data_IF_941736700645
#
_entry.id   IF_941736700645
#
_cell.length_a   1.000
_cell.length_b   1.000
_cell.length_c   1.000
_cell.angle_alpha   90.00
_cell.angle_beta   90.00
_cell.angle_gamma   90.00
#
_symmetry.space_group_name_H-M   'P 1'
#
loop_
_entity.id
_entity.type
_entity.pdbx_description
1 polymer ?
#
# COMPACT_ATOMS: atom_id res chain seq x y z
N UNK A 1 14.99 2.54 -3.04
CA UNK A 1 16.31 3.19 -1.89
C UNK A 1 16.45 2.34 -0.49
N UNK A 2 17.16 2.87 0.57
CA UNK A 2 17.57 2.04 1.75
C UNK A 2 16.75 1.69 2.32
N UNK A 3 15.70 2.65 2.90
CA UNK A 3 14.43 3.18 4.01
C UNK A 3 13.77 1.93 3.17
N UNK A 4 13.28 1.80 2.25
CA UNK A 4 11.89 0.90 1.43
C UNK A 4 12.67 -0.01 1.39
N UNK A 5 13.89 -0.87 1.27
CA UNK A 5 14.37 -1.99 1.46
C UNK A 5 14.79 -2.48 3.25
N UNK A 6 14.42 -1.42 3.78
CA UNK A 6 14.41 -1.64 5.97
C UNK A 6 12.41 -2.44 5.77
N UNK A 7 11.86 -1.51 5.23
CA UNK A 7 10.42 -1.71 5.25
C UNK A 7 10.12 -3.05 4.68
N UNK A 8 10.82 -3.61 3.74
CA UNK A 8 10.45 -4.79 2.53
C UNK A 8 10.61 -5.94 3.50
N UNK A 9 11.74 -5.93 3.78
CA UNK A 9 12.44 -6.56 5.06
C UNK A 9 11.64 -6.72 6.46
N UNK A 10 11.34 -5.69 7.28
CA UNK A 10 10.27 -5.76 8.00
C UNK A 10 9.13 -6.56 8.03
N UNK A 11 8.53 -5.99 6.66
CA UNK A 11 7.40 -7.07 6.08
C UNK A 11 7.15 -8.79 6.08
N UNK A 12 9.07 -8.95 5.20
CA UNK A 12 9.08 -10.09 5.45
C UNK A 12 9.00 -10.77 6.75
N UNK A 13 9.78 -10.08 7.43
CA UNK A 13 10.15 -10.81 9.03
C UNK A 13 8.59 -11.08 9.63
N UNK A 14 7.96 -9.86 9.40
CA UNK A 14 6.50 -10.24 10.07
C UNK A 14 5.62 -11.58 9.24
N UNK A 15 5.53 -11.91 8.53
CA UNK A 15 4.85 -12.32 7.94
C UNK A 15 5.65 -14.20 8.17
N UNK A 16 6.71 -13.89 8.81
CA UNK A 16 7.57 -15.25 8.36
C UNK A 16 7.26 -15.28 10.52
N UNK A 17 6.71 -14.68 11.22
CA UNK A 17 6.58 -14.32 12.56
C UNK A 17 7.64 -14.15 13.52
N UNK A 18 8.91 -13.57 12.84
CA UNK A 18 10.07 -13.44 13.01
C UNK A 18 10.07 -11.80 13.29
N UNK A 19 8.97 -11.10 13.28
CA UNK A 19 9.07 -9.17 14.12
C UNK A 19 10.57 -8.52 14.67
N UNK A 20 10.60 -9.39 15.63
CA UNK A 20 12.01 -9.22 16.17
C UNK A 20 13.27 -8.89 15.68
N UNK A 21 13.51 -9.83 14.31
CA UNK A 21 14.47 -9.35 14.04
C UNK A 21 14.77 -8.47 13.41
N UNK A 22 13.30 -7.47 12.76
CA UNK A 22 13.73 -5.98 12.10
C UNK A 22 13.81 -5.31 12.19
N UNK A 23 13.72 -5.18 14.02
CA UNK A 23 13.69 -4.47 14.98
C UNK A 23 15.02 -3.65 14.63
N UNK A 24 15.95 -4.18 14.39
CA UNK A 24 17.55 -3.08 14.45
C UNK A 24 17.60 -2.48 13.52
N UNK A 25 16.18 -2.95 11.59
CA UNK A 25 17.16 -2.42 10.67
C UNK A 25 15.77 -0.98 10.74
N UNK A 26 14.75 -0.94 11.41
CA UNK A 26 13.25 -0.37 12.23
C UNK A 26 14.28 1.08 13.01
N UNK A 27 15.26 0.52 13.63
CA UNK A 27 16.09 1.20 14.45
C UNK A 27 16.77 2.49 13.85
N UNK A 28 17.60 1.89 12.91
CA UNK A 28 18.48 2.49 12.10
C UNK A 28 17.66 3.39 11.45
N UNK A 29 16.02 3.39 10.51
CA UNK A 29 15.20 4.32 10.31
C UNK A 29 15.02 5.32 11.10
N UNK A 30 14.60 4.58 12.45
CA UNK A 30 14.22 6.07 13.34
C UNK A 30 15.04 6.79 13.75
N UNK A 31 16.44 6.44 13.82
CA UNK A 31 17.49 7.14 14.52
C UNK A 31 17.61 8.61 12.92
N UNK A 32 17.90 7.77 11.87
CA UNK A 32 17.88 8.75 10.97
C UNK A 32 16.78 10.00 10.85
N UNK A 33 15.38 9.54 11.06
CA UNK A 33 14.61 10.62 11.53
C UNK A 33 14.50 11.23 12.22
N UNK A 34 15.49 11.69 13.93
CA UNK A 34 15.29 11.56 14.66
C UNK A 34 14.38 11.02 15.94
N UNK A 35 13.89 10.15 16.01
CA UNK A 35 12.60 9.84 16.49
C UNK A 35 13.12 8.11 17.33
N UNK A 36 12.34 8.23 18.47
CA UNK A 36 12.32 6.92 18.97
C UNK A 36 11.72 6.04 18.64
N UNK A 37 13.09 4.88 18.64
CA UNK A 37 12.37 3.38 17.69
C UNK A 37 11.53 2.59 18.36
N UNK A 38 10.61 2.15 17.91
CA UNK A 38 9.46 1.31 18.40
C UNK A 38 10.10 0.43 19.14
N UNK A 39 9.46 -0.70 19.59
CA UNK A 39 10.38 -2.03 20.35
C UNK A 39 9.13 -3.00 19.59
N UNK A 40 8.19 -3.08 19.14
CA UNK A 40 7.38 -4.01 18.42
C UNK A 40 6.77 -3.50 16.92
N UNK A 41 6.41 -4.36 16.41
CA UNK A 41 6.15 -3.87 14.53
C UNK A 41 4.75 -4.79 14.51
N UNK A 42 3.57 -4.62 13.67
CA UNK A 42 2.64 -5.01 13.55
C UNK A 42 1.93 -4.83 12.25
N UNK A 43 1.07 -5.07 11.54
CA UNK A 43 0.89 -4.91 10.29
C UNK A 43 0.27 -3.66 9.92
N UNK A 44 -0.44 -2.79 10.92
CA UNK A 44 -1.17 -1.31 11.23
C UNK A 44 0.21 -0.64 11.35
N UNK A 45 1.07 -0.81 11.93
CA UNK A 45 2.41 0.07 11.97
C UNK A 45 3.38 0.24 11.13
N UNK A 46 3.22 -0.85 10.43
CA UNK A 46 3.99 -1.06 9.23
C UNK A 46 3.68 -0.50 7.70
N UNK A 47 1.96 -0.64 7.62
CA UNK A 47 1.43 0.55 6.85
C UNK A 47 1.29 1.70 6.88
N UNK A 48 1.49 2.40 8.08
CA UNK A 48 1.46 3.71 8.76
C UNK A 48 3.10 4.24 8.20
N UNK A 49 4.49 3.61 8.63
CA UNK A 49 5.36 3.73 8.70
C UNK A 49 6.12 3.53 6.68
N UNK A 50 5.50 2.72 6.51
CA UNK A 50 5.70 2.86 4.80
C UNK A 50 4.94 4.25 4.36
N UNK A 51 3.76 4.89 4.72
CA UNK A 51 3.44 5.76 4.50
C UNK A 51 3.74 6.93 4.61
N UNK A 52 4.75 7.44 6.52
CA UNK A 52 5.20 8.07 6.45
C UNK A 52 7.03 8.23 5.79
N UNK A 53 7.18 7.44 5.41
CA UNK A 53 8.34 7.22 5.10
C UNK A 53 8.80 6.95 3.53
N UNK A 54 8.03 6.74 2.93
CA UNK A 54 7.64 6.95 0.96
C UNK A 54 6.80 7.78 0.15
N UNK A 55 6.86 8.63 1.56
CA UNK A 55 5.50 9.72 0.79
C UNK A 55 6.08 10.72 -0.07
N UNK A 56 5.28 11.07 -0.88
CA UNK A 56 5.27 10.98 -2.46
C UNK A 56 6.20 10.71 -3.27
N UNK A 57 6.55 9.30 -3.28
CA UNK A 57 7.24 8.09 -3.97
C UNK A 57 6.68 6.85 -5.06
N UNK A 58 5.32 7.13 -4.54
CA UNK A 58 4.14 6.36 -5.46
C UNK A 58 3.83 4.87 -4.56
N UNK A 59 4.62 4.74 -4.01
CA UNK A 59 4.07 2.97 -3.33
C UNK A 59 2.42 3.11 -2.83
N UNK A 60 1.80 4.25 -2.19
CA UNK A 60 0.70 4.25 -1.46
C UNK A 60 -0.54 3.28 -1.90
N UNK A 61 -1.01 3.35 -2.97
CA UNK A 61 -1.84 2.52 -3.56
C UNK A 61 -1.34 1.36 -3.35
N UNK A 62 -0.15 0.64 -4.69
CA UNK A 62 0.17 -0.13 -4.20
C UNK A 62 0.25 -1.43 -2.96
N UNK A 63 0.72 -0.48 -1.76
CA UNK A 63 0.93 -1.15 -0.28
C UNK A 63 -1.15 -1.59 0.01
N UNK A 64 -1.95 -0.27 -0.44
CA UNK A 64 -3.11 -0.78 0.06
C UNK A 64 -4.20 -1.73 -0.27
N UNK A 65 -3.43 -1.98 -1.56
CA UNK A 65 -3.68 -3.19 -2.38
C UNK A 65 -3.48 -4.40 -1.89
N UNK A 66 -1.92 -4.43 -1.53
CA UNK A 66 -1.16 -5.36 -0.87
C UNK A 66 -1.74 -6.01 0.60
N UNK A 67 -2.02 -4.97 0.99
CA UNK A 67 -2.96 -5.20 2.58
C UNK A 67 -4.28 -5.32 2.48
N UNK A 68 -5.30 -5.05 1.18
CA UNK A 68 -6.35 -5.50 0.90
C UNK A 68 -7.43 -4.43 1.58
N UNK A 69 -6.54 -3.00 1.62
CA UNK A 69 -6.99 -1.85 2.45
C UNK A 69 -7.71 -1.08 1.27
N UNK A 70 -7.25 -1.42 0.35
CA UNK A 70 -7.72 0.05 -0.77
C UNK A 70 -9.12 0.02 -0.99
N UNK A 71 -9.52 -0.90 -1.52
CA UNK A 71 -11.04 -0.85 -1.90
C UNK A 71 -12.29 -0.99 -0.74
N UNK A 72 -11.64 -1.94 0.19
CA UNK A 72 -12.21 -2.07 1.39
C UNK A 72 -12.99 -1.15 2.18
N UNK A 73 -13.69 -1.23 3.31
CA UNK A 73 -14.19 -0.38 4.54
C UNK A 73 -12.97 -0.23 5.64
N UNK A 74 -12.36 -1.37 5.62
CA UNK A 74 -11.88 -1.32 6.80
C UNK A 74 -10.97 -0.14 6.88
N UNK A 75 -10.87 0.76 6.20
CA UNK A 75 -9.44 1.57 6.12
C UNK A 75 -9.48 3.04 5.31
N UNK A 76 -10.41 3.31 5.99
CA UNK A 76 -11.10 4.41 5.34
C UNK A 76 -10.32 6.02 5.22
N UNK A 77 -10.01 6.86 4.13
CA UNK A 77 -9.74 8.40 4.15
C UNK A 77 -10.42 9.63 3.99
N UNK A 78 -10.69 10.72 4.23
CA UNK A 78 -11.51 11.44 3.43
C UNK A 78 -11.21 11.25 1.85
N UNK A 79 -12.87 11.53 1.28
CA UNK A 79 -13.16 11.26 0.04
C UNK A 79 -12.72 10.15 -0.62
N UNK A 80 -11.94 8.96 -0.05
CA UNK A 80 -12.17 7.38 -0.23
C UNK A 80 -13.87 7.43 -1.02
N UNK A 81 -13.83 6.65 -2.04
CA UNK A 81 -15.27 6.07 -2.96
C UNK A 81 -16.13 7.46 -3.00
N UNK A 82 -15.58 8.54 -3.30
CA UNK A 82 -16.40 9.95 -3.20
C UNK A 82 -17.01 10.46 -1.97
N UNK A 83 -17.17 9.73 -0.83
CA UNK A 83 -17.30 10.40 0.21
C UNK A 83 -16.80 11.06 0.77
N UNK A 84 -17.53 12.65 1.43
CA UNK A 84 -16.45 13.02 2.41
C UNK A 84 -15.78 12.33 3.62
N UNK A 85 -16.55 11.35 4.72
CA UNK A 85 -16.03 10.37 5.25
C UNK A 85 -15.26 9.40 4.89
N UNK A 86 -15.10 8.91 3.78
CA UNK A 86 -14.75 8.09 2.72
C UNK A 86 -15.48 7.15 2.67
N UNK A 87 -15.71 5.90 2.11
CA UNK A 87 -16.57 4.59 2.20
C UNK A 87 -15.66 3.82 1.03
N UNK A 88 -15.51 2.45 1.39
CA UNK A 88 -15.69 1.65 0.42
C UNK A 88 -15.37 1.75 -1.01
N UNK A 89 -15.26 0.67 -2.05
CA UNK A 89 -15.93 1.10 -3.27
C UNK A 89 -15.27 -0.88 -3.75
N UNK A 90 -16.00 -0.79 -5.12
CA UNK A 90 -15.89 -2.46 -5.96
C UNK A 90 -13.92 -2.84 -6.08
N UNK A 91 -14.13 -3.98 -5.56
CA UNK A 91 -12.73 -4.62 -5.41
C UNK A 91 -11.88 -4.17 -7.29
N UNK A 92 -12.93 -4.74 -8.00
CA UNK A 92 -11.98 -4.48 -9.54
C UNK A 92 -11.46 -3.43 -9.78
N UNK A 93 -11.47 -2.49 -8.97
CA UNK A 93 -10.66 -1.01 -9.04
C UNK A 93 -9.53 -1.14 -8.41
N UNK A 94 -9.17 -2.02 -7.99
CA UNK A 94 -7.50 -2.58 -7.68
C UNK A 94 -6.45 -2.69 -8.65
N UNK A 95 -7.32 -3.26 -9.80
CA UNK A 95 -6.60 -3.22 -11.21
C UNK A 95 -7.29 -1.71 -12.06
N UNK A 96 -6.11 -1.64 -12.95
CA UNK A 96 -6.30 -0.05 -13.95
C UNK A 96 -7.46 -0.44 -14.59
N UNK A 97 -8.37 0.49 -15.30
CA UNK A 97 -8.75 -0.01 -16.77
C UNK A 97 -7.72 0.26 -17.91
N UNK A 98 -8.28 -0.85 -19.10
CA UNK A 98 -6.84 -0.75 -20.04
C UNK A 98 -7.22 0.75 -21.04
N UNK A 99 -6.52 1.83 -21.44
CA UNK A 99 -7.23 2.69 -22.09
C UNK A 99 -8.24 2.31 -22.67
N UNK A 100 -8.98 3.43 -23.08
CA UNK A 100 -9.86 3.79 -24.45
C UNK A 100 -8.95 3.65 -25.68
N UNK A 101 -8.15 4.33 -25.98
CA UNK A 101 -6.95 4.37 -26.64
C UNK A 101 -6.38 3.22 -27.04
N UNK A 102 -6.44 2.56 -26.44
CA UNK A 102 -5.35 1.27 -26.36
C UNK A 102 -6.57 0.01 -26.99
N UNK A 103 -7.49 -0.18 -26.60
CA UNK A 103 -8.83 -1.01 -26.62
C UNK A 103 -9.12 -0.64 -28.46
N UNK A 104 -9.09 0.45 -28.97
CA UNK A 104 -9.37 0.83 -30.06
C UNK A 104 -8.89 0.09 -31.17
N UNK A 105 -7.26 0.54 -30.98
CA UNK A 105 -6.02 0.40 -31.54
C UNK A 105 -5.41 -1.42 -31.62
N UNK A 106 -6.70 -1.98 -30.60
CA UNK A 106 -6.18 -3.46 -30.94
C UNK A 106 -7.13 -4.25 -30.41
N UNK A 107 -8.26 -4.39 -31.10
CA UNK A 107 -9.32 -5.33 -31.16
C UNK A 107 -9.30 -6.71 -30.96
N UNK A 108 -8.06 -6.75 -30.08
CA UNK A 108 -8.25 -8.86 -29.75
C UNK A 108 -7.76 -8.18 -28.12
N UNK A 109 -7.93 -7.04 -27.20
CA UNK A 109 -7.91 -6.89 -26.11
C UNK A 109 -8.92 -6.81 -25.69
N UNK A 110 -9.13 -7.52 -24.36
CA UNK A 110 -10.28 -7.50 -23.41
C UNK A 110 -10.72 -6.83 -21.96
N UNK A 111 -11.54 -6.15 -21.76
CA UNK A 111 -11.49 -4.72 -20.99
C UNK A 111 -11.31 -5.71 -19.19
N UNK A 112 -10.65 -5.08 -18.67
CA UNK A 112 -10.62 -5.61 -17.24
C UNK A 112 -12.26 -5.87 -16.83
N UNK A 113 -12.27 -7.16 -15.97
CA UNK A 113 -13.50 -7.81 -15.44
C UNK A 113 -14.18 -6.26 -14.43
N UNK A 114 -15.41 -6.10 -14.32
CA UNK A 114 -16.12 -4.64 -13.79
C UNK A 114 -15.65 -3.12 -14.38
N UNK A 115 -15.20 -2.88 -15.43
CA UNK A 115 -15.33 -2.32 -16.46
C UNK A 115 -16.44 -2.46 -17.49
N UNK A 116 -16.98 -1.06 -17.81
CA UNK A 116 -17.82 -1.63 -18.85
C UNK A 116 -17.25 -1.35 -19.83
N UNK A 117 -17.62 -1.89 -21.05
CA UNK A 117 -17.54 -2.37 -22.44
C UNK A 117 -17.75 -0.80 -23.51
#
# INVERSE_FOLDING_TARGET
>A
RLGEIHLIYAEACMHLGQQNAALPKIAELAERAGIKAVSSIDQDWLVAERARELMWEGHRRTDLIRYGLFSSDSFLWPYKGGSPQGQGFESYRNIFAIPEVEMSSNLDLVQNPGYAD
#
